data_IF_489161395114
#
_entry.id   IF_489161395114
#
_cell.length_a   1.000
_cell.length_b   1.000
_cell.length_c   1.000
_cell.angle_alpha   90.00
_cell.angle_beta   90.00
_cell.angle_gamma   90.00
#
_symmetry.space_group_name_H-M   'P 1'
#
loop_
_entity.id
_entity.type
_entity.pdbx_description
1 polymer ?
#
# COMPACT_ATOMS: atom_id res chain seq x y z
N UNK A 1 -13.88 -47.12 32.94
CA UNK A 1 -13.51 -46.50 32.65
C UNK A 1 -13.87 -44.81 32.24
N UNK A 2 -14.45 -43.69 32.85
CA UNK A 2 -15.37 -42.69 32.44
C UNK A 2 -14.33 -41.57 32.67
N UNK A 3 -13.58 -40.67 30.91
CA UNK A 3 -13.09 -39.84 31.32
C UNK A 3 -13.65 -38.28 31.08
N UNK A 4 -13.54 -37.86 33.06
CA UNK A 4 -14.25 -36.46 33.03
C UNK A 4 -13.87 -35.09 31.74
N UNK A 5 -14.89 -35.11 31.25
CA UNK A 5 -14.36 -33.23 30.54
C UNK A 5 -14.84 -32.40 31.41
N UNK A 6 -13.97 -31.63 31.53
CA UNK A 6 -13.57 -30.17 32.64
C UNK A 6 -14.71 -29.37 31.81
N UNK A 7 -15.27 -28.87 32.31
CA UNK A 7 -16.50 -28.40 31.73
C UNK A 7 -16.18 -26.54 32.63
N UNK A 8 -15.74 -25.98 31.25
CA UNK A 8 -15.35 -25.06 31.25
C UNK A 8 -16.34 -24.09 31.45
N UNK A 9 -16.25 -23.20 32.58
CA UNK A 9 -17.58 -22.03 33.41
C UNK A 9 -17.42 -20.94 32.62
N UNK A 10 -18.51 -20.40 31.36
CA UNK A 10 -18.24 -19.44 30.70
C UNK A 10 -18.82 -18.30 31.60
N UNK A 11 -18.65 -17.75 32.46
CA UNK A 11 -18.68 -16.61 33.53
C UNK A 11 -16.75 -16.62 33.72
N UNK A 12 -15.83 -17.64 33.74
CA UNK A 12 -14.83 -17.50 34.33
C UNK A 12 -13.83 -17.02 32.89
N UNK A 13 -14.13 -17.45 31.83
CA UNK A 13 -13.76 -16.28 30.03
C UNK A 13 -14.30 -15.02 30.78
N UNK A 14 -15.49 -14.17 30.78
CA UNK A 14 -15.92 -12.91 30.72
C UNK A 14 -14.93 -12.76 31.64
N UNK A 15 -14.49 -12.50 32.72
CA UNK A 15 -13.59 -12.10 33.64
C UNK A 15 -12.51 -11.93 32.72
N UNK A 16 -11.91 -13.01 32.79
CA UNK A 16 -10.45 -12.75 31.66
C UNK A 16 -10.35 -11.74 30.82
N UNK A 17 -11.79 -11.70 29.91
CA UNK A 17 -11.26 -10.68 28.93
C UNK A 17 -11.93 -9.09 29.16
N UNK A 18 -12.45 -9.13 30.13
CA UNK A 18 -12.41 -7.55 30.85
C UNK A 18 -10.94 -6.92 31.53
N UNK A 19 -10.48 -7.86 31.44
CA UNK A 19 -9.00 -7.94 32.43
C UNK A 19 -7.90 -7.47 31.15
N UNK A 20 -8.30 -7.63 29.85
CA UNK A 20 -6.98 -7.81 28.73
C UNK A 20 -7.35 -7.06 27.58
N UNK A 21 -8.38 -6.01 27.76
CA UNK A 21 -9.02 -4.97 27.12
C UNK A 21 -8.93 -5.37 25.87
N UNK A 22 -9.73 -6.85 25.25
CA UNK A 22 -10.00 -7.10 23.89
C UNK A 22 -11.47 -7.05 24.24
N UNK A 23 -12.23 -6.15 23.04
CA UNK A 23 -13.43 -5.82 22.42
C UNK A 23 -13.78 -6.80 21.21
N UNK A 24 -15.13 -7.88 22.28
CA UNK A 24 -15.50 -8.47 20.55
C UNK A 24 -16.75 -7.63 20.28
N UNK A 25 -16.49 -7.37 18.94
CA UNK A 25 -17.82 -6.75 18.37
C UNK A 25 -19.04 -7.59 18.00
N UNK A 26 -18.85 -8.87 18.02
CA UNK A 26 -19.99 -10.05 17.95
C UNK A 26 -21.20 -9.91 19.43
N UNK A 27 -20.67 -9.42 20.14
CA UNK A 27 -21.35 -9.24 21.44
C UNK A 27 -22.61 -8.04 21.01
N UNK A 28 -23.51 -7.85 20.77
CA UNK A 28 -24.39 -6.70 20.93
C UNK A 28 -25.83 -6.65 21.38
N UNK A 29 -26.10 -6.74 22.64
CA UNK A 29 -27.14 -6.87 23.21
C UNK A 29 -28.39 -5.75 23.37
N UNK A 30 -29.17 -5.70 22.69
CA UNK A 30 -30.26 -4.79 22.86
C UNK A 30 -30.47 -4.26 23.80
N UNK A 31 -30.13 -3.56 23.94
CA UNK A 31 -30.95 -2.44 26.17
C UNK A 31 -32.06 -2.65 25.72
N UNK A 32 -32.40 -3.38 27.05
CA UNK A 32 -33.87 -3.34 27.49
C UNK A 32 -33.62 -2.55 29.18
N UNK A 33 -34.10 -1.48 29.30
CA UNK A 33 -34.51 -0.50 30.64
C UNK A 33 -34.70 -0.85 31.58
N UNK A 34 -34.37 -1.00 32.56
CA UNK A 34 -34.60 -0.50 34.18
C UNK A 34 -33.62 0.10 35.04
N UNK A 35 -34.08 1.03 35.89
CA UNK A 35 -33.57 2.23 36.53
C UNK A 35 -32.78 1.66 37.66
N UNK A 36 -31.29 2.32 38.21
CA UNK A 36 -31.76 3.30 39.49
C UNK A 36 -30.39 3.61 40.00
N UNK A 37 -30.29 5.13 40.09
CA UNK A 37 -29.06 5.84 41.05
C UNK A 37 -27.76 5.55 41.63
N UNK A 38 -27.07 6.68 41.12
CA UNK A 38 -26.39 7.50 42.10
C UNK A 38 -25.38 7.37 42.29
N UNK A 39 -23.76 8.08 42.38
CA UNK A 39 -22.54 8.34 42.84
C UNK A 39 -21.13 7.60 42.98
N UNK A 40 -20.41 7.52 41.38
CA UNK A 40 -19.48 7.56 41.58
C UNK A 40 -18.56 8.72 40.38
N UNK A 41 -17.95 9.30 40.78
CA UNK A 41 -16.21 10.26 40.11
C UNK A 41 -16.69 9.94 38.56
N UNK A 42 -16.43 10.99 38.11
CA UNK A 42 -16.53 11.07 36.84
C UNK A 42 -15.86 10.29 35.47
N UNK A 43 -15.75 8.95 35.37
CA UNK A 43 -15.05 8.82 34.57
C UNK A 43 -15.11 9.06 33.28
N UNK A 44 -13.88 10.02 33.42
CA UNK A 44 -13.61 10.82 31.62
C UNK A 44 -12.86 9.80 30.87
N UNK A 45 -14.39 9.25 29.79
CA UNK A 45 -14.20 8.42 28.62
C UNK A 45 -12.91 9.65 27.87
N UNK A 46 -12.15 9.02 27.80
CA UNK A 46 -11.03 9.14 26.79
C UNK A 46 -11.03 8.82 25.23
N UNK A 47 -11.82 9.92 24.97
CA UNK A 47 -12.18 9.65 23.22
C UNK A 47 -10.87 9.10 22.16
N UNK A 48 -10.46 8.66 21.85
CA UNK A 48 -9.24 8.23 21.14
C UNK A 48 -9.72 8.98 19.95
N UNK A 49 -8.83 10.08 19.62
CA UNK A 49 -8.78 10.38 17.92
C UNK A 49 -8.85 9.42 17.13
N UNK A 50 -9.56 9.56 15.85
CA UNK A 50 -9.37 8.72 14.87
C UNK A 50 -7.93 8.77 13.79
N UNK A 51 -7.17 7.92 13.89
CA UNK A 51 -6.09 7.75 13.09
C UNK A 51 -5.86 8.80 12.10
N UNK A 52 -4.25 9.71 11.95
CA UNK A 52 -4.50 10.54 10.70
C UNK A 52 -3.62 9.43 10.17
N UNK A 53 -4.22 9.51 8.95
CA UNK A 53 -3.52 8.69 7.57
C UNK A 53 -3.11 10.00 6.75
N UNK A 54 -1.66 9.69 6.96
CA UNK A 54 -0.50 10.30 5.85
C UNK A 54 -0.81 9.13 4.62
N UNK A 55 -0.53 10.30 3.48
CA UNK A 55 -0.47 9.58 1.94
C UNK A 55 0.60 9.07 2.24
N UNK A 56 0.47 8.13 0.70
CA UNK A 56 1.86 7.44 0.35
C UNK A 56 3.10 8.59 0.00
N UNK A 57 4.27 8.13 0.43
CA UNK A 57 5.17 8.97 -0.63
C UNK A 57 5.16 8.64 -2.00
N UNK A 58 5.27 9.58 -2.72
CA UNK A 58 5.02 9.19 -4.58
C UNK A 58 6.64 9.26 -4.80
N UNK A 59 6.73 8.59 -6.10
CA UNK A 59 7.85 8.46 -6.71
C UNK A 59 8.01 8.01 -8.53
N UNK A 60 8.12 8.75 -9.24
CA UNK A 60 8.78 8.89 -10.77
C UNK A 60 9.34 7.60 -11.06
N UNK A 61 9.19 6.95 -11.71
CA UNK A 61 9.48 5.60 -12.81
C UNK A 61 10.66 6.68 -13.82
N UNK A 62 12.04 6.73 -13.65
CA UNK A 62 12.48 7.31 -15.13
C UNK A 62 13.32 6.77 -15.69
N UNK A 63 13.44 6.76 -17.08
CA UNK A 63 14.33 6.12 -18.23
C UNK A 63 15.47 6.71 -18.16
N UNK A 64 16.76 6.04 -17.97
CA UNK A 64 18.38 6.91 -18.68
C UNK A 64 18.31 6.62 -19.99
N UNK A 65 18.83 7.72 -20.69
CA UNK A 65 19.48 7.35 -22.29
C UNK A 65 20.93 6.56 -21.92
N UNK A 66 20.73 6.09 -23.18
CA UNK A 66 22.09 5.32 -23.92
C UNK A 66 21.87 5.25 -25.37
N UNK A 67 23.24 4.99 -25.48
CA UNK A 67 23.52 4.81 -26.91
C UNK A 67 23.23 3.62 -27.70
N UNK A 68 22.79 2.48 -27.59
CA UNK A 68 22.64 1.52 -27.77
C UNK A 68 21.07 0.62 -27.99
N UNK A 69 19.81 1.40 -26.89
CA UNK A 69 18.84 0.99 -27.23
C UNK A 69 18.17 1.53 -27.83
N UNK A 70 17.61 0.97 -29.05
CA UNK A 70 16.44 1.55 -30.35
C UNK A 70 15.34 2.06 -29.71
N UNK A 71 14.81 3.89 -30.17
CA UNK A 71 14.26 4.43 -30.59
C UNK A 71 12.73 3.39 -29.84
N UNK A 72 12.43 3.03 -31.06
CA UNK A 72 11.10 2.05 -30.95
C UNK A 72 10.90 1.19 -29.64
N UNK A 73 11.76 0.54 -29.34
CA UNK A 73 11.41 -0.39 -28.33
C UNK A 73 11.45 0.23 -26.81
N UNK A 74 12.14 1.69 -26.57
CA UNK A 74 11.36 2.62 -25.64
C UNK A 74 10.24 2.97 -25.90
N UNK A 75 9.65 3.06 -26.89
CA UNK A 75 8.15 3.19 -27.29
C UNK A 75 7.65 1.94 -26.67
N UNK A 76 8.26 1.11 -26.82
CA UNK A 76 6.76 0.10 -26.77
C UNK A 76 6.81 -0.76 -25.36
N UNK A 77 8.44 -0.17 -24.54
CA UNK A 77 8.44 -0.07 -23.08
C UNK A 77 7.42 0.87 -22.33
N UNK A 78 7.16 1.59 -22.82
CA UNK A 78 6.33 3.23 -22.33
C UNK A 78 4.48 2.88 -22.65
N UNK A 79 4.58 2.51 -24.20
CA UNK A 79 3.04 2.02 -24.42
C UNK A 79 2.64 0.56 -23.48
N UNK A 80 3.34 -0.04 -23.17
CA UNK A 80 3.17 -1.60 -22.67
C UNK A 80 3.01 -1.41 -21.15
N UNK A 81 4.46 -0.47 -20.22
CA UNK A 81 4.51 -0.68 -18.78
C UNK A 81 3.84 -0.36 -18.02
N UNK A 82 4.05 1.30 -19.02
CA UNK A 82 2.56 2.51 -18.65
C UNK A 82 1.46 3.16 -18.98
N UNK A 83 1.26 2.37 -20.26
CA UNK A 83 -0.25 3.20 -21.05
C UNK A 83 -0.03 4.09 -21.46
N UNK A 84 1.10 4.49 -22.37
CA UNK A 84 1.31 5.73 -22.71
C UNK A 84 0.53 5.49 -23.81
N UNK A 85 -0.20 6.34 -24.61
CA UNK A 85 -0.41 6.13 -25.96
C UNK A 85 0.48 6.39 -26.81
N UNK A 86 1.05 6.41 -28.47
CA UNK A 86 2.30 6.66 -29.30
C UNK A 86 2.61 8.28 -29.05
N UNK A 87 1.49 9.14 -29.01
CA UNK A 87 1.97 10.23 -28.76
C UNK A 87 2.94 10.86 -28.09
N UNK A 88 2.16 10.24 -26.60
CA UNK A 88 2.94 10.87 -25.29
C UNK A 88 4.18 9.66 -24.99
N UNK A 89 3.95 8.16 -25.39
CA UNK A 89 5.75 7.78 -25.47
C UNK A 89 6.79 7.90 -26.36
N UNK A 90 6.38 8.35 -27.80
CA UNK A 90 7.26 9.07 -29.12
C UNK A 90 7.97 10.38 -27.65
N UNK A 91 6.92 11.37 -27.56
CA UNK A 91 7.44 12.59 -26.19
C UNK A 91 8.25 12.01 -25.49
N UNK A 92 8.12 11.39 -24.43
CA UNK A 92 8.61 10.55 -23.71
C UNK A 92 10.13 10.63 -23.54
N UNK A 93 10.28 9.43 -25.01
CA UNK A 93 11.40 9.12 -25.87
C UNK A 93 11.88 10.01 -25.85
N UNK A 94 11.45 10.80 -26.75
CA UNK A 94 12.30 12.02 -27.10
C UNK A 94 13.61 12.95 -26.23
N UNK A 95 12.46 13.01 -25.14
CA UNK A 95 12.98 14.15 -23.83
C UNK A 95 13.83 12.62 -23.07
N UNK A 96 13.94 11.52 -23.04
CA UNK A 96 15.10 10.62 -23.16
C UNK A 96 16.08 10.84 -23.36
N UNK A 97 15.66 10.85 -24.91
CA UNK A 97 17.33 10.92 -26.03
C UNK A 97 17.52 12.75 -26.32
N UNK A 98 16.93 13.53 -25.70
CA UNK A 98 17.96 14.34 -25.69
C UNK A 98 18.39 15.31 -24.46
N UNK A 99 17.57 15.18 -23.59
CA UNK A 99 17.32 15.71 -21.92
C UNK A 99 18.75 14.55 -20.59
N UNK A 100 18.62 13.50 -21.88
CA UNK A 100 19.70 12.30 -20.67
C UNK A 100 18.64 11.45 -19.92
N UNK A 101 17.47 12.00 -19.53
CA UNK A 101 16.51 11.13 -18.87
C UNK A 101 14.96 11.62 -18.87
N UNK A 102 14.69 10.75 -18.52
CA UNK A 102 12.49 10.98 -18.77
C UNK A 102 11.81 10.31 -17.88
N UNK A 103 10.59 11.26 -17.67
CA UNK A 103 10.22 10.59 -16.58
C UNK A 103 8.66 9.64 -17.24
N UNK A 104 8.44 8.46 -17.09
CA UNK A 104 7.22 7.93 -17.79
C UNK A 104 6.20 7.18 -17.27
N UNK A 105 6.42 7.59 -15.62
CA UNK A 105 5.06 7.91 -14.48
C UNK A 105 5.45 8.27 -13.57
N UNK A 106 4.43 8.44 -12.12
CA UNK A 106 4.40 8.50 -10.86
C UNK A 106 3.23 7.88 -10.46
N UNK A 107 4.28 6.66 -8.90
CA UNK A 107 3.69 5.56 -8.28
C UNK A 107 3.98 5.92 -6.94
N UNK A 108 2.90 5.49 -5.86
CA UNK A 108 3.56 4.76 -4.84
C UNK A 108 5.18 3.31 -5.17
N UNK A 109 5.50 4.03 -4.18
CA UNK A 109 6.96 3.26 -3.70
C UNK A 109 7.02 2.00 -4.69
N UNK A 110 6.47 0.88 -3.89
CA UNK A 110 6.22 -0.44 -4.27
C UNK A 110 5.92 -0.09 -5.20
N UNK A 111 4.72 0.14 -6.51
CA UNK A 111 4.26 0.37 -7.90
C UNK A 111 5.61 0.70 -8.54
N UNK A 112 6.51 1.74 -8.11
CA UNK A 112 7.07 2.48 -9.06
C UNK A 112 8.72 1.51 -9.08
N UNK A 113 8.84 0.43 -7.98
CA UNK A 113 9.86 0.04 -7.43
C UNK A 113 9.68 -1.31 -8.47
N UNK A 114 8.11 -1.62 -8.77
CA UNK A 114 8.26 -3.04 -9.68
C UNK A 114 8.18 -2.51 -11.00
N UNK A 115 7.51 -1.54 -11.41
CA UNK A 115 7.38 -1.45 -12.73
C UNK A 115 8.62 -1.26 -13.37
N UNK A 116 10.37 -0.34 -12.33
CA UNK A 116 11.48 -0.31 -12.91
C UNK A 116 11.73 -1.86 -12.91
N UNK A 117 11.57 -2.63 -12.82
CA UNK A 117 12.16 -3.65 -12.39
C UNK A 117 11.88 -4.61 -12.85
N UNK A 118 10.85 -4.96 -13.82
CA UNK A 118 9.80 -5.45 -14.80
C UNK A 118 9.97 -5.38 -16.11
N UNK A 119 10.50 -3.80 -16.58
CA UNK A 119 11.25 -2.71 -17.33
C UNK A 119 12.39 -3.12 -17.48
N UNK A 120 13.57 -2.95 -16.19
CA UNK A 120 15.28 -3.50 -16.44
C UNK A 120 15.57 -5.32 -16.92
N UNK A 121 14.29 -5.70 -16.27
CA UNK A 121 14.66 -7.31 -16.71
C UNK A 121 14.01 -7.60 -18.38
N UNK A 122 12.83 -7.12 -18.87
CA UNK A 122 13.00 -6.93 -20.30
C UNK A 122 14.06 -6.76 -21.35
N UNK A 123 14.22 -5.41 -20.59
CA UNK A 123 15.40 -4.66 -21.60
C UNK A 123 16.37 -5.71 -21.53
N UNK A 124 16.69 -6.07 -20.83
CA UNK A 124 18.08 -6.95 -20.35
C UNK A 124 17.51 -8.49 -21.33
N UNK A 125 16.55 -9.06 -21.06
CA UNK A 125 16.24 -9.90 -22.52
C UNK A 125 16.33 -10.05 -23.29
N UNK A 126 15.74 -8.65 -23.68
CA UNK A 126 16.00 -8.15 -25.23
C UNK A 126 17.44 -8.06 -25.69
N UNK A 127 18.49 -7.79 -24.90
CA UNK A 127 19.87 -7.68 -25.01
C UNK A 127 20.26 -6.19 -25.38
N UNK A 128 19.39 -5.10 -24.56
CA UNK A 128 19.44 -3.99 -24.41
C UNK A 128 19.88 -3.41 -23.23
N UNK A 129 20.42 -2.14 -22.71
CA UNK A 129 21.21 -1.84 -21.65
C UNK A 129 20.61 -0.78 -21.47
N UNK A 130 19.05 -0.82 -21.09
CA UNK A 130 18.27 0.36 -20.90
C UNK A 130 18.37 0.42 -19.78
N UNK A 131 17.83 1.94 -18.86
CA UNK A 131 18.41 1.94 -17.08
C UNK A 131 16.99 2.28 -16.80
N UNK A 132 16.26 1.80 -16.02
CA UNK A 132 14.96 2.32 -15.14
C UNK A 132 15.66 2.54 -14.25
N UNK A 133 15.16 3.89 -13.09
CA UNK A 133 14.86 3.85 -12.08
C UNK A 133 13.97 4.71 -11.28
N UNK A 134 13.89 4.23 -9.78
CA UNK A 134 13.16 5.78 -9.14
C UNK A 134 13.42 6.76 -8.56
N UNK A 135 12.98 7.81 -8.91
CA UNK A 135 13.29 9.12 -7.97
C UNK A 135 12.52 9.17 -7.35
N UNK A 136 12.65 10.12 -5.89
CA UNK A 136 11.58 10.86 -4.99
C UNK A 136 10.86 11.78 -5.55
N UNK A 137 9.41 11.75 -5.66
CA UNK A 137 9.09 13.05 -6.54
C UNK A 137 8.29 14.03 -4.77
N UNK A 138 8.65 14.96 -5.12
CA UNK A 138 8.27 15.95 -4.07
C UNK A 138 6.60 16.54 -4.27
#
# INVERSE_FOLDING_TARGET
MRTLKRQISLNAMKSSFDQTGYVDWHFNPRLSESQQNEDHEGDTAVQTAPPQLKRPPMYAVVLLNDDYTPMDFVIEILQQYFALNLDQATQVMLTVHYEGKGEAGVYPRDIAETKANQVNNYARSQGHPLLCQIEPKE
#
